data_IF_598166835486
#
_entry.id   IF_598166835486
#
_cell.length_a   1.000
_cell.length_b   1.000
_cell.length_c   1.000
_cell.angle_alpha   90.00
_cell.angle_beta   90.00
_cell.angle_gamma   90.00
#
_symmetry.space_group_name_H-M   'P 1'
#
loop_
_entity.id
_entity.type
_entity.pdbx_description
1 polymer ?
#
# COMPACT_ATOMS: atom_id res chain seq x y z
N UNK A 1 -6.79 0.48 7.45
CA UNK A 1 -5.38 -0.45 6.55
C UNK A 1 -5.21 -1.00 7.30
N UNK A 2 -4.81 -2.50 7.35
CA UNK A 2 -4.69 -3.35 8.47
C UNK A 2 -3.26 -3.58 9.00
N UNK A 3 -2.39 -2.73 8.44
CA UNK A 3 -0.98 -2.61 8.69
C UNK A 3 0.41 -3.79 8.29
N UNK A 4 -0.33 -4.88 7.47
CA UNK A 4 -0.01 -5.94 6.82
C UNK A 4 1.47 -5.45 6.47
N UNK A 5 2.47 -6.52 6.82
CA UNK A 5 3.75 -6.26 6.08
C UNK A 5 4.12 -6.82 4.84
N UNK A 6 4.88 -6.73 3.57
CA UNK A 6 5.14 -6.73 2.32
C UNK A 6 5.11 -8.72 2.36
N UNK A 7 5.72 -9.24 3.21
CA UNK A 7 5.45 -10.29 3.43
C UNK A 7 4.24 -11.46 3.93
N UNK A 8 3.46 -10.57 4.68
CA UNK A 8 2.24 -10.99 4.56
C UNK A 8 1.34 -11.27 4.22
N UNK A 9 1.71 -9.98 2.96
CA UNK A 9 0.98 -9.35 2.00
C UNK A 9 1.06 -10.53 0.79
N UNK A 10 2.39 -10.57 0.43
CA UNK A 10 2.77 -11.79 -0.66
C UNK A 10 2.15 -13.09 -0.20
N UNK A 11 2.02 -13.31 1.14
CA UNK A 11 1.64 -14.92 1.33
C UNK A 11 0.09 -14.71 1.22
N UNK A 12 -1.20 -13.71 1.96
CA UNK A 12 -2.16 -13.98 1.47
C UNK A 12 -2.51 -13.51 -0.07
N UNK A 13 -1.72 -13.27 -0.96
CA UNK A 13 -2.04 -12.75 -2.41
C UNK A 13 -1.09 -14.24 -3.00
N UNK A 14 -0.34 -15.01 -2.52
CA UNK A 14 0.20 -16.15 -2.81
C UNK A 14 1.43 -15.54 -4.09
N UNK A 15 1.81 -14.12 -4.13
CA UNK A 15 3.22 -13.43 -4.68
C UNK A 15 4.39 -13.70 -3.90
N UNK A 16 5.54 -13.47 -5.10
CA UNK A 16 6.36 -12.74 -4.08
C UNK A 16 6.69 -11.58 -3.57
N UNK A 17 7.48 -11.43 -2.59
CA UNK A 17 7.58 -10.29 -1.60
C UNK A 17 8.01 -8.70 -2.64
N UNK A 18 9.02 -9.29 -3.69
CA UNK A 18 9.16 -8.49 -4.60
C UNK A 18 8.38 -7.65 -5.46
N UNK A 19 7.24 -9.02 -6.05
CA UNK A 19 6.39 -8.49 -7.05
C UNK A 19 5.48 -7.32 -5.81
N UNK A 20 5.18 -7.85 -4.55
CA UNK A 20 4.59 -6.29 -3.66
C UNK A 20 4.88 -5.08 -3.46
N UNK A 21 6.19 -5.24 -3.39
CA UNK A 21 7.23 -4.17 -3.71
C UNK A 21 7.06 -3.08 -4.76
N UNK A 22 7.19 -3.79 -5.71
CA UNK A 22 6.51 -3.19 -7.19
C UNK A 22 5.46 -2.54 -7.18
N UNK A 23 4.68 -3.43 -7.03
CA UNK A 23 2.92 -2.98 -6.94
C UNK A 23 2.57 -2.03 -6.03
N UNK A 24 3.54 -2.20 -5.00
CA UNK A 24 3.79 -0.76 -3.76
C UNK A 24 4.33 0.66 -4.38
N UNK A 25 5.23 0.50 -4.84
CA UNK A 25 6.31 1.44 -5.63
C UNK A 25 5.01 2.31 -7.12
N UNK A 26 4.70 1.08 -7.87
CA UNK A 26 3.58 1.74 -9.16
C UNK A 26 2.05 2.29 -8.59
N UNK A 27 1.66 1.95 -6.97
CA UNK A 27 0.49 2.27 -6.60
C UNK A 27 1.32 3.82 -6.08
N UNK A 28 1.99 3.93 -5.55
CA UNK A 28 2.53 5.11 -5.07
C UNK A 28 2.96 6.69 -6.21
N UNK A 29 3.24 5.76 -7.16
CA UNK A 29 3.57 6.44 -8.37
C UNK A 29 1.87 7.34 -8.78
N UNK A 30 1.26 6.02 -8.76
CA UNK A 30 -0.09 6.61 -9.43
C UNK A 30 -1.28 7.46 -8.71
N UNK A 31 -0.81 7.25 -7.49
CA UNK A 31 -1.00 8.10 -6.28
C UNK A 31 -0.59 9.49 -6.13
N UNK A 32 0.67 10.07 -6.64
CA UNK A 32 1.15 10.74 -6.42
C UNK A 32 1.59 11.10 -5.02
N UNK A 33 2.11 10.22 -4.37
CA UNK A 33 2.31 10.48 -3.17
C UNK A 33 3.68 9.58 -2.96
N UNK A 34 4.14 10.34 -2.45
CA UNK A 34 6.30 9.83 -1.11
C UNK A 34 6.10 8.68 -0.23
N UNK A 35 5.36 8.04 0.07
CA UNK A 35 5.23 6.92 0.76
C UNK A 35 4.01 6.31 1.22
N UNK A 36 3.57 5.26 1.80
CA UNK A 36 2.75 4.28 2.40
C UNK A 36 1.83 4.87 3.27
N UNK A 37 2.84 5.26 4.07
CA UNK A 37 2.21 6.77 4.96
C UNK A 37 1.07 7.75 4.37
N UNK A 38 2.34 8.71 3.78
CA UNK A 38 0.99 9.30 2.88
C UNK A 38 -0.10 8.81 2.10
N UNK A 39 -0.19 7.70 1.67
CA UNK A 39 -1.24 6.69 0.98
C UNK A 39 -2.23 6.06 1.90
N UNK A 40 -1.98 6.04 2.55
CA UNK A 40 -2.59 5.52 4.24
C UNK A 40 -3.40 6.41 4.45
N UNK A 41 -3.07 8.04 4.78
CA UNK A 41 -3.47 9.33 5.02
C UNK A 41 -4.49 9.90 3.79
N UNK A 42 -3.80 9.39 3.16
CA UNK A 42 -4.59 10.15 1.67
C UNK A 42 -5.84 9.05 1.42
N UNK A 43 -6.02 8.06 1.68
CA UNK A 43 -7.09 6.93 1.84
C UNK A 43 -8.23 7.32 3.00
N UNK A 44 -7.63 7.38 4.07
CA UNK A 44 -8.51 7.48 5.50
C UNK A 44 -9.52 9.23 5.09
N UNK A 45 -8.67 10.30 4.42
CA UNK A 45 -9.58 11.43 3.74
C UNK A 45 -10.42 11.23 3.20
N UNK A 46 -10.04 10.40 2.33
CA UNK A 46 -11.11 10.25 0.87
C UNK A 46 -12.25 9.18 1.30
N UNK A 47 -11.85 8.62 2.18
CA UNK A 47 -12.95 7.70 2.84
C UNK A 47 -13.49 8.18 4.55
N UNK A 48 -13.70 9.33 4.25
CA UNK A 48 -14.57 10.40 5.82
C UNK A 48 -14.16 9.91 7.21
N UNK A 49 -13.14 8.74 7.29
CA UNK A 49 -13.06 8.34 8.33
C UNK A 49 -11.86 9.17 9.16
N UNK A 50 -12.18 10.23 9.77
CA UNK A 50 -11.17 10.66 10.71
C UNK A 50 -11.42 10.52 12.47
#
# INVERSE_FOLDING_TARGET
AQGLSNKQIASVLNISEQTVKVHIRNLLRKLNVRSRVAATILFLQTRGIQ
#
